data_IF_225832434673
#
_entry.id   IF_225832434673
#
_cell.length_a   1.000
_cell.length_b   1.000
_cell.length_c   1.000
_cell.angle_alpha   90.00
_cell.angle_beta   90.00
_cell.angle_gamma   90.00
#
_symmetry.space_group_name_H-M   'P 1'
#
loop_
_entity.id
_entity.type
_entity.pdbx_description
1 polymer ?
#
# COMPACT_ATOMS: atom_id res chain seq x y z
N UNK A 1 5.18 9.65 27.88
CA UNK A 1 5.31 10.94 27.75
C UNK A 1 5.17 11.81 27.02
N UNK A 2 5.36 11.23 25.41
CA UNK A 2 4.57 12.65 24.29
C UNK A 2 2.95 12.20 24.10
N UNK A 3 2.81 10.96 23.98
CA UNK A 3 0.83 11.02 24.49
C UNK A 3 0.10 11.88 25.74
N UNK A 4 1.32 12.12 26.84
CA UNK A 4 0.71 13.17 27.65
C UNK A 4 0.58 14.21 27.99
N UNK A 5 1.80 14.69 26.93
CA UNK A 5 2.28 15.81 26.73
C UNK A 5 1.00 16.61 25.50
N UNK A 6 0.50 15.87 24.38
CA UNK A 6 -0.54 15.71 23.66
C UNK A 6 -1.87 16.31 23.55
N UNK A 7 -2.19 15.07 25.14
CA UNK A 7 -3.39 15.01 25.51
C UNK A 7 -3.59 16.35 26.52
N UNK A 8 -1.84 16.76 27.12
CA UNK A 8 -2.12 17.85 28.03
C UNK A 8 -2.60 19.52 26.70
N UNK A 9 -2.19 19.70 25.81
CA UNK A 9 -1.81 20.35 25.03
C UNK A 9 -3.23 20.52 24.18
N UNK A 10 -3.85 19.31 24.16
CA UNK A 10 -5.10 19.37 23.47
C UNK A 10 -6.76 19.43 24.34
N UNK A 11 -6.01 19.40 25.76
CA UNK A 11 -7.24 19.92 26.72
C UNK A 11 -7.05 21.36 27.80
N UNK A 12 -5.95 21.73 27.02
CA UNK A 12 -5.68 22.90 27.30
C UNK A 12 -6.36 23.95 26.08
N UNK A 13 -6.46 23.66 24.84
CA UNK A 13 -6.94 24.60 23.57
C UNK A 13 -8.29 24.15 23.26
N UNK A 14 -9.01 23.23 23.74
CA UNK A 14 -10.65 22.83 23.91
C UNK A 14 -11.19 23.38 25.40
N UNK A 15 -10.12 24.18 26.42
CA UNK A 15 -10.92 25.31 27.11
C UNK A 15 -11.01 27.16 27.04
N UNK A 16 -10.06 26.92 25.39
CA UNK A 16 -10.03 28.27 25.48
C UNK A 16 -10.89 28.79 24.27
N UNK A 17 -12.31 27.80 24.27
CA UNK A 17 -12.98 27.79 22.81
C UNK A 17 -13.88 29.49 22.83
N UNK A 18 -13.66 29.72 21.44
CA UNK A 18 -14.75 30.58 21.02
C UNK A 18 -15.31 29.80 20.06
N UNK A 19 -16.47 29.20 20.19
CA UNK A 19 -17.01 29.22 18.57
C UNK A 19 -17.64 30.03 17.53
N UNK A 20 -16.70 30.51 16.70
CA UNK A 20 -16.84 31.38 15.55
C UNK A 20 -16.15 30.89 14.21
N UNK A 21 -14.83 30.63 14.79
CA UNK A 21 -13.72 30.69 12.91
C UNK A 21 -13.68 28.75 12.88
N UNK A 22 -14.43 28.76 11.52
CA UNK A 22 -14.59 27.60 11.01
C UNK A 22 -12.73 27.05 10.69
N UNK A 23 -11.89 28.01 10.30
CA UNK A 23 -10.20 27.77 10.30
C UNK A 23 -9.82 26.85 11.43
N UNK A 24 -10.29 27.57 12.83
CA UNK A 24 -9.90 26.43 13.76
C UNK A 24 -10.53 25.08 13.93
N UNK A 25 -11.66 25.26 13.70
CA UNK A 25 -12.67 23.87 13.85
C UNK A 25 -11.72 23.01 12.52
N UNK A 26 -11.78 23.04 11.58
CA UNK A 26 -10.79 22.64 10.33
C UNK A 26 -9.57 22.05 11.20
N UNK A 27 -8.75 23.01 11.54
CA UNK A 27 -7.10 22.39 11.94
C UNK A 27 -7.58 21.50 13.60
N UNK A 28 -8.64 21.68 14.08
CA UNK A 28 -8.67 20.83 15.43
C UNK A 28 -9.14 19.25 14.91
N UNK A 29 -10.07 19.19 14.09
CA UNK A 29 -10.42 18.21 12.94
C UNK A 29 -8.92 17.27 12.72
N UNK A 30 -8.48 17.96 11.61
CA UNK A 30 -6.81 17.42 11.45
C UNK A 30 -6.18 17.00 12.19
N UNK A 31 -5.95 17.77 13.06
CA UNK A 31 -5.33 17.36 14.66
C UNK A 31 -5.56 16.11 15.32
N UNK A 32 -7.13 15.84 15.66
CA UNK A 32 -8.29 14.78 16.25
C UNK A 32 -7.24 13.64 15.27
N UNK A 33 -7.84 13.61 14.31
CA UNK A 33 -8.16 12.59 13.30
C UNK A 33 -6.18 12.21 12.94
N UNK A 34 -5.31 12.94 13.07
CA UNK A 34 -4.10 12.57 13.04
C UNK A 34 -3.41 11.80 13.88
N UNK A 35 -3.83 12.52 15.38
CA UNK A 35 -3.37 11.84 16.30
C UNK A 35 -3.99 10.51 16.84
N UNK A 36 -5.54 9.79 16.57
CA UNK A 36 -6.06 8.71 16.08
C UNK A 36 -5.62 7.74 15.50
N UNK A 37 -5.20 8.33 14.21
CA UNK A 37 -4.42 7.58 13.37
C UNK A 37 -3.05 7.10 13.88
N UNK A 38 -2.11 7.90 14.43
CA UNK A 38 -1.02 7.61 14.95
C UNK A 38 -1.05 6.12 16.12
N UNK A 39 -1.82 6.55 17.11
CA UNK A 39 -2.12 5.99 17.85
C UNK A 39 -2.66 4.41 17.06
N UNK A 40 -3.64 4.34 16.38
CA UNK A 40 -4.02 3.05 15.83
C UNK A 40 -2.62 2.68 15.07
N UNK A 41 -1.84 3.03 14.57
CA UNK A 41 -0.95 2.57 13.53
C UNK A 41 0.13 1.83 14.63
N UNK A 42 0.84 2.94 15.53
CA UNK A 42 1.48 2.53 17.02
C UNK A 42 0.79 1.42 17.32
N UNK A 43 -0.29 1.39 18.40
CA UNK A 43 -1.10 0.03 18.77
C UNK A 43 -1.03 -1.04 17.75
N UNK A 44 -1.15 -1.24 16.51
CA UNK A 44 -1.31 -2.17 15.86
C UNK A 44 0.15 -2.86 15.85
N UNK A 45 1.43 -1.66 14.81
CA UNK A 45 2.88 -1.98 15.13
C UNK A 45 3.50 -3.11 16.44
N UNK A 46 2.64 -1.99 17.46
CA UNK A 46 3.28 -2.72 19.23
C UNK A 46 2.39 -4.36 18.96
N UNK A 47 1.42 -4.43 18.65
CA UNK A 47 0.39 -5.70 18.86
C UNK A 47 0.79 -6.87 17.47
N UNK A 48 1.30 -6.36 16.61
CA UNK A 48 1.80 -7.33 15.74
C UNK A 48 3.02 -7.35 15.08
N UNK A 49 3.57 -7.14 16.26
CA UNK A 49 5.45 -6.87 16.03
C UNK A 49 6.03 -8.01 15.77
N UNK A 50 5.57 -9.27 15.82
CA UNK A 50 6.19 -10.97 16.10
C UNK A 50 5.27 -11.32 14.73
N UNK A 51 4.45 -10.54 14.08
CA UNK A 51 3.77 -11.09 12.95
C UNK A 51 4.93 -10.30 11.99
N UNK A 52 5.35 -9.48 12.02
CA UNK A 52 5.96 -8.33 11.16
C UNK A 52 7.52 -9.55 11.06
N UNK A 53 8.13 -9.81 12.67
CA UNK A 53 9.13 -10.42 12.66
C UNK A 53 8.84 -12.03 11.60
N UNK A 54 7.97 -12.73 11.89
CA UNK A 54 7.43 -13.68 11.00
C UNK A 54 7.41 -13.42 9.52
N UNK A 55 6.73 -12.60 9.35
CA UNK A 55 6.78 -12.14 7.83
C UNK A 55 7.94 -12.01 7.05
N UNK A 56 8.63 -11.28 7.72
CA UNK A 56 9.92 -11.22 7.24
C UNK A 56 10.97 -12.63 6.93
N UNK A 57 10.88 -13.18 8.11
CA UNK A 57 11.20 -14.83 8.05
C UNK A 57 10.60 -15.77 7.06
N UNK A 58 9.22 -15.27 6.82
CA UNK A 58 8.60 -16.13 5.48
C UNK A 58 9.38 -15.54 4.11
N UNK A 59 9.69 -14.76 4.01
CA UNK A 59 10.10 -13.82 2.90
C UNK A 59 11.40 -14.57 2.41
N UNK A 60 12.51 -14.00 3.17
CA UNK A 60 13.66 -15.03 3.80
C UNK A 60 13.52 -16.70 3.63
N UNK A 61 12.75 -17.48 3.97
CA UNK A 61 12.37 -18.87 3.83
C UNK A 61 11.99 -19.35 2.12
N UNK A 62 11.26 -18.26 1.54
CA UNK A 62 10.99 -18.06 0.41
C UNK A 62 12.09 -18.01 -0.55
N UNK A 63 12.81 -16.88 -0.14
CA UNK A 63 14.05 -16.63 -1.02
C UNK A 63 15.03 -17.53 -1.24
N UNK A 64 15.52 -18.48 0.00
CA UNK A 64 16.63 -19.43 0.28
C UNK A 64 15.93 -20.68 -0.58
N UNK A 65 14.91 -20.89 -0.85
CA UNK A 65 14.49 -21.76 -1.72
C UNK A 65 14.48 -21.54 -3.28
N UNK A 66 14.32 -19.66 -3.39
CA UNK A 66 14.35 -19.33 -4.77
C UNK A 66 16.14 -19.49 -4.66
N UNK A 67 17.08 -19.74 -4.08
CA UNK A 67 18.36 -19.71 -4.38
C UNK A 67 18.97 -21.37 -4.62
N UNK A 68 18.14 -22.10 -3.59
CA UNK A 68 18.04 -24.09 -3.63
C UNK A 68 17.89 -24.09 -5.66
N UNK A 69 17.02 -23.26 -5.89
CA UNK A 69 16.70 -23.52 -7.18
C UNK A 69 17.66 -23.04 -8.18
N UNK A 70 18.73 -22.68 -7.51
CA UNK A 70 19.90 -21.52 -8.64
C UNK A 70 19.34 -20.63 -9.05
N UNK A 71 18.21 -20.25 -8.41
CA UNK A 71 17.79 -18.20 -9.16
C UNK A 71 18.53 -17.43 -8.09
N UNK A 72 18.98 -16.98 -8.85
CA UNK A 72 20.07 -16.03 -7.99
C UNK A 72 19.14 -14.54 -8.69
N UNK A 73 18.75 -13.74 -7.67
CA UNK A 73 18.25 -12.20 -7.61
C UNK A 73 19.29 -11.55 -7.82
N UNK A 74 19.44 -10.60 -8.82
CA UNK A 74 20.22 -9.44 -9.12
C UNK A 74 20.35 -8.80 -8.34
N UNK A 75 20.55 -8.83 -6.98
CA UNK A 75 20.24 -7.39 -6.30
C UNK A 75 20.46 -6.37 -6.40
N UNK A 76 22.02 -5.79 -7.18
CA UNK A 76 22.29 -4.63 -6.97
C UNK A 76 21.61 -3.58 -7.93
N UNK A 77 21.05 -3.77 -8.94
CA UNK A 77 20.01 -3.39 -10.00
C UNK A 77 19.13 -2.63 -8.79
N UNK A 78 18.06 -3.87 -8.54
CA UNK A 78 17.20 -3.91 -7.49
C UNK A 78 17.03 -2.84 -5.87
N UNK A 79 18.21 -2.88 -5.57
CA UNK A 79 18.52 -1.88 -4.31
C UNK A 79 19.04 -0.71 -4.71
N UNK A 80 19.72 -0.26 -6.05
CA UNK A 80 19.36 1.05 -6.60
C UNK A 80 18.19 1.56 -6.45
N UNK A 81 17.09 0.50 -7.02
CA UNK A 81 16.08 0.85 -7.40
C UNK A 81 15.14 1.09 -5.76
N UNK A 82 14.78 0.10 -5.45
CA UNK A 82 14.57 0.65 -3.71
C UNK A 82 15.60 2.24 -3.09
N UNK A 83 16.83 2.25 -3.07
CA UNK A 83 17.38 3.45 -2.22
C UNK A 83 16.65 4.74 -3.14
N UNK A 84 16.10 4.56 -4.71
CA UNK A 84 16.19 5.65 -4.95
C UNK A 84 14.14 5.56 -4.88
N UNK A 85 13.76 4.85 -4.98
CA UNK A 85 11.88 5.04 -4.24
C UNK A 85 12.27 5.83 -2.63
N UNK A 86 13.44 5.21 -1.63
CA UNK A 86 13.16 5.97 -0.36
C UNK A 86 13.87 7.65 -0.25
N UNK A 87 14.41 7.75 -1.14
CA UNK A 87 15.16 8.84 -1.09
C UNK A 87 14.40 10.26 -1.95
N UNK A 88 13.36 9.41 -3.42
CA UNK A 88 12.75 9.86 -3.87
C UNK A 88 11.48 10.64 -2.70
N UNK A 89 10.77 9.33 -1.78
CA UNK A 89 10.05 9.72 -0.70
C UNK A 89 10.85 10.52 0.27
N UNK A 90 11.79 10.43 0.55
CA UNK A 90 12.03 11.26 1.85
C UNK A 90 12.38 12.90 0.83
N UNK A 91 12.63 12.94 -0.15
CA UNK A 91 12.72 14.11 -0.68
C UNK A 91 10.94 14.78 -0.62
N UNK A 92 9.71 14.18 -1.02
CA UNK A 92 8.58 14.54 -0.81
C UNK A 92 8.35 14.88 0.36
N UNK A 93 8.67 14.28 1.66
CA UNK A 93 8.48 14.60 2.34
C UNK A 93 8.96 15.69 3.21
N UNK A 94 9.84 16.02 2.90
CA UNK A 94 11.07 17.50 3.48
C UNK A 94 10.38 18.01 2.50
N UNK A 95 9.90 18.42 1.25
CA UNK A 95 9.23 19.40 0.10
C UNK A 95 8.04 19.86 1.00
N UNK A 96 7.23 18.72 1.35
CA UNK A 96 5.94 18.58 1.82
C UNK A 96 5.93 19.65 3.67
N UNK A 97 6.93 18.92 4.61
CA UNK A 97 7.63 19.70 5.68
C UNK A 97 7.62 21.19 5.50
N UNK A 98 8.88 21.84 4.44
CA UNK A 98 9.11 22.79 4.23
C UNK A 98 7.99 23.72 3.44
N UNK A 99 7.33 22.99 3.24
CA UNK A 99 5.83 24.63 2.45
C UNK A 99 4.94 24.50 3.41
N UNK A 100 5.17 23.40 4.33
CA UNK A 100 4.24 24.24 5.31
C UNK A 100 4.60 25.00 6.59
N UNK A 101 5.80 24.76 6.50
CA UNK A 101 6.74 25.63 7.88
C UNK A 101 6.84 26.77 6.83
N UNK A 102 6.81 27.01 5.33
CA UNK A 102 6.72 28.65 5.10
C UNK A 102 5.46 29.27 5.31
N UNK A 103 4.57 28.54 5.22
CA UNK A 103 3.00 29.14 5.33
C UNK A 103 2.53 29.22 6.84
N UNK A 104 2.79 28.88 7.87
CA UNK A 104 2.41 28.99 8.89
C UNK A 104 3.05 29.86 9.94
N UNK A 105 2.41 30.79 10.59
CA UNK A 105 3.17 31.61 11.69
C UNK A 105 2.65 30.87 13.19
N UNK A 106 2.63 29.37 13.05
CA UNK A 106 1.78 28.92 14.12
C UNK A 106 3.27 27.59 14.25
N UNK A 107 4.09 27.86 15.53
CA UNK A 107 5.02 27.00 15.70
C UNK A 107 4.30 25.44 16.50
N UNK A 108 3.00 25.17 16.39
CA UNK A 108 2.58 24.42 17.27
C UNK A 108 1.88 22.97 16.11
N UNK A 109 1.76 23.19 15.17
CA UNK A 109 1.68 21.84 14.00
C UNK A 109 2.46 20.77 13.99
N UNK A 110 3.25 20.33 15.18
CA UNK A 110 3.81 19.17 15.36
C UNK A 110 3.29 18.11 14.87
N UNK A 111 2.22 18.02 15.97
CA UNK A 111 1.40 16.74 16.15
C UNK A 111 0.89 16.74 14.05
N UNK A 112 0.61 17.17 13.20
CA UNK A 112 0.35 16.82 12.10
C UNK A 112 1.37 16.50 11.19
N UNK A 113 2.60 17.37 11.41
CA UNK A 113 3.77 16.76 10.79
C UNK A 113 4.44 15.65 11.46
N UNK A 114 3.91 14.78 12.53
CA UNK A 114 4.54 13.54 13.15
C UNK A 114 3.44 12.35 12.13
N UNK A 115 2.41 12.66 12.35
CA UNK A 115 1.15 11.73 11.47
C UNK A 115 1.37 11.55 10.14
N UNK A 116 1.69 12.79 9.26
CA UNK A 116 2.17 12.80 8.04
C UNK A 116 3.22 12.00 8.05
N UNK A 117 4.27 12.23 8.63
CA UNK A 117 5.75 11.72 8.05
C UNK A 117 5.65 9.85 9.02
N UNK A 118 5.26 9.45 10.02
CA UNK A 118 4.60 8.52 10.45
C UNK A 118 3.69 7.28 8.88
N UNK A 119 2.78 8.12 8.95
CA UNK A 119 1.92 6.99 8.19
C UNK A 119 2.28 7.18 6.46
N UNK A 120 3.27 8.19 6.50
CA UNK A 120 4.17 8.27 4.83
C UNK A 120 5.04 7.05 5.01
N UNK A 121 5.88 6.65 6.13
CA UNK A 121 6.75 5.56 6.46
C UNK A 121 5.95 4.23 6.31
N UNK A 122 4.88 4.19 6.74
CA UNK A 122 3.80 2.80 6.93
C UNK A 122 3.69 2.68 5.67
N UNK A 123 2.90 3.23 4.68
CA UNK A 123 3.14 3.29 3.35
C UNK A 123 4.26 3.28 2.72
N UNK A 124 5.35 3.78 2.88
CA UNK A 124 6.79 2.78 2.37
C UNK A 124 7.16 1.69 2.84
N UNK A 125 6.67 1.11 4.26
CA UNK A 125 7.07 0.06 4.45
C UNK A 125 6.34 -1.15 3.98
N UNK A 126 4.52 -0.81 3.92
CA UNK A 126 4.09 -1.82 3.25
C UNK A 126 4.69 -2.07 1.43
N UNK A 127 4.50 -0.93 1.12
CA UNK A 127 4.75 -0.70 -0.37
C UNK A 127 6.10 -1.54 -1.03
N UNK A 128 7.20 -1.50 0.16
CA UNK A 128 8.09 -2.73 0.15
C UNK A 128 7.87 -4.25 0.48
N UNK A 129 6.96 -4.48 1.15
CA UNK A 129 6.52 -5.98 1.25
C UNK A 129 5.63 -6.36 0.15
N UNK A 130 4.87 -5.51 -0.40
CA UNK A 130 3.91 -5.52 -1.77
C UNK A 130 4.60 -6.22 -3.04
N UNK A 131 5.65 -5.21 -2.99
CA UNK A 131 6.76 -5.21 -4.15
C UNK A 131 7.24 -6.28 -3.94
N UNK A 132 7.77 -6.59 -3.19
CA UNK A 132 8.58 -7.88 -2.89
C UNK A 132 8.02 -9.28 -3.37
N UNK A 133 7.13 -9.84 -2.59
CA UNK A 133 5.68 -10.62 -3.41
C UNK A 133 5.59 -10.20 -4.67
N UNK A 134 5.33 -9.19 -5.55
CA UNK A 134 4.97 -9.36 -6.61
C UNK A 134 6.20 -9.88 -7.28
N UNK A 135 7.67 -9.26 -6.72
CA UNK A 135 8.82 -9.80 -7.74
C UNK A 135 8.70 -11.39 -7.67
N UNK A 136 8.66 -11.84 -6.12
CA UNK A 136 8.42 -13.66 -6.13
C UNK A 136 7.34 -14.12 -6.99
N UNK A 137 6.33 -13.47 -7.27
CA UNK A 137 5.25 -14.09 -8.69
C UNK A 137 5.71 -13.69 -9.71
N UNK A 138 6.34 -12.85 -10.11
CA UNK A 138 6.99 -12.25 -11.70
C UNK A 138 8.15 -13.46 -11.80
N UNK A 139 8.92 -13.90 -10.63
CA UNK A 139 10.22 -14.76 -10.90
C UNK A 139 9.20 -16.25 -10.99
N UNK A 140 7.95 -16.49 -10.55
CA UNK A 140 7.39 -17.69 -10.81
C UNK A 140 6.98 -17.95 -12.08
N UNK A 141 6.37 -16.59 -12.52
CA UNK A 141 5.84 -16.78 -13.66
C UNK A 141 6.39 -16.94 -15.36
N UNK A 142 7.67 -16.51 -14.73
CA UNK A 142 8.73 -16.87 -15.84
C UNK A 142 9.14 -18.37 -16.08
N UNK A 143 9.16 -18.71 -14.66
CA UNK A 143 9.55 -20.44 -14.62
C UNK A 143 8.15 -21.57 -15.44
N UNK A 144 6.89 -20.80 -14.96
CA UNK A 144 5.61 -21.07 -15.52
C UNK A 144 5.65 -20.89 -17.29
N UNK A 145 5.92 -19.88 -17.15
CA UNK A 145 5.96 -19.65 -19.00
C UNK A 145 7.15 -19.97 -19.70
N UNK A 146 8.49 -20.33 -19.30
CA UNK A 146 9.37 -21.39 -19.96
C UNK A 146 8.75 -23.09 -19.89
N UNK A 147 8.31 -23.33 -18.86
CA UNK A 147 7.75 -24.36 -18.87
C UNK A 147 6.06 -24.73 -19.90
N UNK A 148 5.72 -24.08 -20.39
CA UNK A 148 4.69 -23.76 -21.06
C UNK A 148 5.62 -23.80 -22.27
N UNK A 149 6.27 -22.84 -22.55
CA UNK A 149 7.19 -23.04 -24.20
C UNK A 149 8.05 -24.37 -24.27
N UNK A 150 8.36 -25.03 -23.85
CA UNK A 150 8.85 -26.00 -23.99
C UNK A 150 8.54 -26.90 -24.76
N UNK A 151 7.32 -26.89 -25.05
CA UNK A 151 6.38 -27.41 -25.96
C UNK A 151 6.58 -27.46 -27.34
N UNK A 152 7.55 -25.90 -27.86
CA UNK A 152 7.69 -25.70 -29.14
C UNK A 152 9.35 -25.50 -29.66
N UNK A 153 9.44 -26.96 -30.30
CA UNK A 153 10.72 -27.80 -30.39
C UNK A 153 11.76 -26.63 -31.08
N UNK A 154 12.78 -26.01 -30.55
CA UNK A 154 14.10 -25.96 -31.38
C UNK A 154 15.14 -25.29 -30.39
N UNK A 155 14.85 -24.81 -29.50
CA UNK A 155 16.04 -24.61 -28.68
C UNK A 155 16.49 -25.26 -27.17
N UNK A 156 16.47 -26.72 -28.18
CA UNK A 156 17.50 -27.79 -27.00
C UNK A 156 18.72 -27.81 -27.30
N UNK A 157 19.48 -27.26 -27.82
CA UNK A 157 20.72 -27.54 -28.09
C UNK A 157 22.04 -26.18 -27.76
N UNK A 158 21.77 -24.83 -27.13
CA UNK A 158 22.32 -23.87 -26.62
C UNK A 158 22.29 -23.76 -25.15
N UNK A 159 21.15 -24.45 -24.41
CA UNK A 159 20.57 -24.07 -23.05
C UNK A 159 20.98 -25.26 -22.68
N UNK A 160 21.12 -26.27 -23.03
CA UNK A 160 21.29 -27.49 -22.37
C UNK A 160 22.75 -28.48 -21.52
N UNK A 161 23.67 -26.89 -21.23
CA UNK A 161 24.63 -27.12 -20.44
C UNK A 161 24.61 -26.99 -19.25
N UNK A 162 23.80 -26.11 -18.26
CA UNK A 162 23.45 -25.31 -17.21
C UNK A 162 22.27 -25.95 -16.59
N UNK A 163 21.17 -25.91 -17.05
CA UNK A 163 20.16 -25.99 -16.20
C UNK A 163 19.82 -27.30 -16.18
N UNK A 164 19.96 -28.42 -17.14
CA UNK A 164 19.97 -29.27 -17.45
C UNK A 164 20.13 -30.81 -16.92
N UNK A 165 21.18 -30.51 -15.58
CA UNK A 165 21.49 -31.42 -14.82
C UNK A 165 21.08 -31.35 -13.68
N UNK A 166 20.00 -30.66 -12.93
CA UNK A 166 19.30 -30.47 -12.11
C UNK A 166 17.84 -30.51 -11.97
N UNK A 167 17.28 -30.55 -13.03
CA UNK A 167 15.53 -31.07 -13.24
C UNK A 167 15.04 -31.36 -14.55
N UNK A 168 14.93 -32.55 -14.06
CA UNK A 168 14.90 -33.77 -15.27
C UNK A 168 13.84 -34.06 -15.41
N UNK A 169 12.84 -33.63 -14.99
CA UNK A 169 11.48 -34.19 -15.59
C UNK A 169 9.90 -32.56 -15.09
N UNK A 170 9.09 -32.51 -16.09
CA UNK A 170 8.52 -31.11 -15.86
C UNK A 170 7.55 -31.33 -14.57
N UNK A 171 7.69 -32.84 -14.18
CA UNK A 171 6.96 -33.12 -12.89
C UNK A 171 7.63 -32.77 -11.45
N UNK A 172 9.18 -32.72 -11.49
CA UNK A 172 9.91 -31.98 -10.59
C UNK A 172 9.96 -30.35 -10.63
N UNK A 173 9.80 -29.98 -11.73
CA UNK A 173 9.87 -28.57 -11.53
C UNK A 173 8.34 -28.10 -10.72
N UNK A 174 7.28 -28.97 -11.09
CA UNK A 174 5.77 -28.64 -10.35
C UNK A 174 5.52 -29.12 -9.19
N UNK A 175 6.34 -30.16 -8.94
CA UNK A 175 6.55 -30.13 -7.53
C UNK A 175 7.11 -29.30 -6.47
N UNK A 176 7.99 -28.37 -7.29
CA UNK A 176 8.86 -27.30 -6.33
C UNK A 176 7.59 -25.77 -6.80
N UNK A 177 6.61 -25.97 -7.60
CA UNK A 177 6.24 -24.43 -7.73
C UNK A 177 5.22 -24.50 -6.82
N UNK A 178 4.21 -25.83 -6.67
CA UNK A 178 2.96 -26.15 -5.64
C UNK A 178 3.34 -25.38 -4.41
N UNK A 179 4.27 -25.86 -3.47
CA UNK A 179 4.89 -25.06 -2.08
C UNK A 179 5.21 -23.70 -2.20
N UNK A 180 6.22 -23.39 -3.14
CA UNK A 180 6.31 -21.83 -3.12
C UNK A 180 5.21 -20.92 -3.56
N UNK A 181 3.82 -21.67 -4.68
CA UNK A 181 2.54 -20.54 -4.56
C UNK A 181 2.26 -20.93 -3.06
N UNK A 182 1.99 -21.69 -2.72
CA UNK A 182 1.34 -22.15 -1.60
C UNK A 182 2.12 -20.53 -0.13
N UNK A 183 3.36 -21.09 -0.18
CA UNK A 183 4.11 -20.00 0.61
C UNK A 183 3.86 -18.84 0.75
N UNK A 184 4.07 -18.63 -0.57
CA UNK A 184 3.64 -16.37 -1.35
C UNK A 184 2.22 -16.22 -0.95
N UNK A 185 1.26 -17.73 -0.97
CA UNK A 185 0.13 -17.02 -0.56
C UNK A 185 -0.01 -16.83 1.44
N UNK A 186 0.61 -17.82 2.26
CA UNK A 186 0.70 -17.52 3.24
C UNK A 186 1.36 -16.46 3.37
N UNK A 187 2.39 -15.71 2.78
CA UNK A 187 2.50 -14.19 2.77
C UNK A 187 1.70 -13.21 2.61
N UNK A 188 1.08 -13.36 1.94
CA UNK A 188 -0.31 -12.81 1.91
C UNK A 188 -1.42 -12.39 2.56
N UNK A 189 -1.69 -13.53 3.74
CA UNK A 189 -2.74 -13.48 4.20
C UNK A 189 -2.32 -13.09 5.59
N UNK A 190 -0.96 -13.19 5.96
CA UNK A 190 -0.14 -12.82 6.92
C UNK A 190 -0.19 -11.27 6.47
N UNK A 191 0.00 -10.27 5.42
CA UNK A 191 0.26 -9.11 5.04
C UNK A 191 -1.21 -8.63 5.44
N UNK A 192 -2.22 -9.31 4.80
CA UNK A 192 -3.93 -8.77 5.46
C UNK A 192 -4.20 -8.97 6.71
N UNK A 193 -3.67 -9.51 7.22
CA UNK A 193 -3.97 -10.19 8.93
C UNK A 193 -3.13 -9.01 9.86
N UNK A 194 -1.42 -8.35 8.96
CA UNK A 194 -0.98 -7.57 9.92
C UNK A 194 -1.45 -6.24 9.75
N UNK A 195 -1.37 -5.85 8.01
CA UNK A 195 -1.24 -4.60 8.18
C UNK A 195 -3.24 -4.05 7.52
N UNK A 196 -4.00 -5.23 7.81
CA UNK A 196 -5.78 -4.80 6.85
C UNK A 196 -6.18 -3.23 8.18
N UNK A 197 -6.06 -3.53 9.50
CA UNK A 197 -6.44 -2.10 10.08
C UNK A 197 -5.37 -1.34 9.67
N UNK A 198 -4.39 -1.24 9.29
CA UNK A 198 -3.43 -0.18 9.16
C UNK A 198 -3.98 0.54 7.91
N UNK A 199 -4.24 -0.10 7.31
CA UNK A 199 -5.25 0.51 5.45
C UNK A 199 -6.15 0.87 6.20
N UNK A 200 -7.06 0.48 6.98
CA UNK A 200 -8.00 1.33 7.00
C UNK A 200 -7.96 2.55 8.31
N UNK A 201 -7.47 2.55 8.93
CA UNK A 201 -6.64 4.23 9.63
C UNK A 201 -5.90 4.66 8.53
N UNK A 202 -5.06 4.58 7.37
CA UNK A 202 -4.39 5.23 6.76
C UNK A 202 -4.86 5.25 5.49
N UNK A 203 -6.20 4.70 4.86
CA UNK A 203 -7.15 5.33 3.74
C UNK A 203 -8.40 6.18 4.45
N UNK A 204 -8.47 5.57 5.79
CA UNK A 204 -9.62 6.65 6.52
C UNK A 204 -9.07 7.80 6.88
N UNK A 205 -7.83 8.15 7.04
CA UNK A 205 -7.75 9.39 7.53
C UNK A 205 -7.16 10.34 6.34
N UNK A 206 -6.51 9.23 5.25
CA UNK A 206 -5.99 10.34 3.97
C UNK A 206 -7.72 10.98 3.49
N UNK A 207 -8.30 10.02 3.56
CA UNK A 207 -9.95 10.31 3.37
C UNK A 207 -10.61 11.71 3.74
N UNK A 208 -10.16 11.81 4.78
CA UNK A 208 -10.62 12.90 5.83
C UNK A 208 -10.08 14.03 5.54
N UNK A 209 -8.61 13.86 5.49
CA UNK A 209 -7.74 14.76 5.40
C UNK A 209 -8.02 15.51 4.04
N UNK A 210 -7.86 14.78 3.10
CA UNK A 210 -8.39 15.20 1.27
C UNK A 210 -9.67 16.18 1.49
N UNK A 211 -10.47 15.65 2.25
CA UNK A 211 -11.44 16.44 2.79
C UNK A 211 -11.57 17.87 3.16
N UNK A 212 -11.30 17.75 3.89
CA UNK A 212 -10.61 18.86 4.58
C UNK A 212 -9.73 19.97 4.35
N UNK A 213 -8.69 19.51 3.66
CA UNK A 213 -7.90 20.36 3.07
C UNK A 213 -8.53 21.11 1.76
N UNK A 214 -9.41 19.58 0.81
CA UNK A 214 -10.03 20.55 -0.14
C UNK A 214 -11.26 22.10 -0.02
N UNK A 215 -12.31 21.74 1.35
CA UNK A 215 -12.67 22.47 1.44
C UNK A 215 -11.75 24.06 1.98
N UNK A 216 -10.77 23.49 2.92
CA UNK A 216 -10.21 24.79 3.51
C UNK A 216 -9.91 25.00 1.76
N UNK A 217 -9.21 24.98 1.00
CA UNK A 217 -8.85 25.10 -0.14
C UNK A 217 -9.70 26.06 -1.15
N UNK A 218 -11.08 25.66 -1.07
CA UNK A 218 -11.80 26.85 -1.55
C UNK A 218 -12.22 27.95 -0.89
N UNK A 219 -12.33 27.65 0.75
CA UNK A 219 -12.56 28.65 1.27
C UNK A 219 -11.35 30.04 1.26
N UNK A 220 -9.84 29.51 0.60
CA UNK A 220 -8.55 30.42 0.75
C UNK A 220 -8.12 30.57 -1.15
N UNK A 221 -9.11 30.52 -1.60
CA UNK A 221 -9.54 30.95 -2.98
C UNK A 221 -9.24 32.25 -3.57
N UNK A 222 -9.40 33.37 -2.66
CA UNK A 222 -9.46 34.82 -2.58
C UNK A 222 -8.22 35.17 -1.69
N UNK A 223 -7.07 34.03 -0.70
CA UNK A 223 -6.25 34.95 0.06
C UNK A 223 -4.63 34.58 -0.66
N UNK A 224 -3.52 34.68 0.06
CA UNK A 224 -2.19 34.73 -0.71
C UNK A 224 -1.64 33.28 -1.33
N UNK A 225 -1.13 33.64 -2.34
CA UNK A 225 -0.65 32.48 -3.11
C UNK A 225 -0.02 31.10 -2.14
N UNK A 226 0.77 31.69 -0.62
CA UNK A 226 1.37 31.18 0.16
C UNK A 226 0.51 29.96 0.79
N UNK A 227 -0.59 30.55 1.25
CA UNK A 227 -1.43 29.64 1.93
C UNK A 227 -1.47 28.78 1.13
N UNK A 228 -2.61 28.75 -0.20
CA UNK A 228 -2.78 27.76 -1.20
C UNK A 228 -1.71 26.44 -1.60
N UNK A 229 -0.60 27.06 -1.57
CA UNK A 229 0.44 26.34 -2.02
C UNK A 229 0.64 25.16 -0.35
N UNK A 230 0.65 25.59 0.48
CA UNK A 230 0.94 24.88 1.64
C UNK A 230 -0.01 24.15 2.02
N UNK A 231 -1.50 24.27 1.68
CA UNK A 231 -2.74 23.39 1.84
C UNK A 231 -2.33 22.10 0.73
N UNK A 232 -2.04 22.83 -0.42
CA UNK A 232 -1.25 21.64 -1.37
C UNK A 232 -0.62 20.43 -1.28
N UNK A 233 0.89 21.20 -0.28
CA UNK A 233 1.79 20.54 0.26
C UNK A 233 1.61 19.68 1.62
N UNK A 234 0.27 19.98 1.73
CA UNK A 234 -0.71 18.84 2.76
C UNK A 234 -0.79 17.73 2.41
N UNK A 235 -1.84 17.81 1.89
CA UNK A 235 -2.76 16.92 1.35
C UNK A 235 -2.89 15.98 -0.16
N UNK A 236 -1.92 16.62 -0.89
CA UNK A 236 -0.79 15.71 -1.75
C UNK A 236 0.17 14.37 -1.91
N UNK A 237 0.70 14.66 -0.66
CA UNK A 237 1.82 13.38 -0.63
C UNK A 237 0.81 12.14 -0.14
N UNK A 238 -0.37 12.43 0.87
CA UNK A 238 -1.30 11.48 1.22
C UNK A 238 -2.38 10.82 0.12
N UNK A 239 -2.80 11.49 -0.70
CA UNK A 239 -3.25 11.08 -1.98
C UNK A 239 -2.66 10.24 -2.97
N UNK A 240 -1.27 10.30 -2.94
CA UNK A 240 0.19 9.93 -3.71
C UNK A 240 0.04 8.79 -3.39
N UNK A 241 0.50 8.87 -1.88
CA UNK A 241 0.74 7.04 -0.64
C UNK A 241 -0.34 6.03 -1.45
N UNK A 242 -1.66 6.68 -0.93
CA UNK A 242 -2.91 5.71 -1.45
C UNK A 242 -2.73 5.47 -3.12
N UNK A 243 -2.70 6.27 -3.85
CA UNK A 243 -2.43 5.70 -5.59
C UNK A 243 -1.59 4.70 -5.79
N UNK A 244 -0.19 5.23 -5.18
CA UNK A 244 1.22 4.31 -5.55
C UNK A 244 0.92 2.53 -4.85
N UNK A 245 0.08 2.58 -3.57
CA UNK A 245 -0.32 1.79 -2.88
C UNK A 245 -1.40 0.82 -3.85
N UNK A 246 -2.66 1.61 -4.24
CA UNK A 246 -3.66 0.68 -4.90
C UNK A 246 -3.25 0.16 -6.23
N UNK A 247 -1.42 0.93 -7.09
CA UNK A 247 -1.07 0.45 -8.19
C UNK A 247 -0.21 -0.49 -7.88
N UNK A 248 0.82 -0.41 -6.83
CA UNK A 248 1.13 -1.66 -6.39
C UNK A 248 -0.13 -3.18 -6.25
N UNK A 249 -1.25 -2.98 -5.51
CA UNK A 249 -1.71 -4.10 -5.04
C UNK A 249 -2.01 -4.64 -6.26
N UNK A 250 -2.69 -3.87 -7.51
CA UNK A 250 -3.60 -4.37 -8.18
C UNK A 250 -2.15 -4.95 -9.28
N UNK A 251 -1.12 -4.57 -9.52
CA UNK A 251 0.16 -5.15 -10.14
C UNK A 251 0.38 -5.93 -9.62
N UNK A 252 0.67 -6.42 -8.16
CA UNK A 252 0.50 -7.64 -7.94
C UNK A 252 -0.51 -8.89 -8.05
N UNK A 253 -1.77 -7.62 -8.34
CA UNK A 253 -2.79 -9.07 -8.28
C UNK A 253 -2.68 -9.77 -10.21
N UNK A 254 -2.62 -8.23 -10.66
CA UNK A 254 -2.16 -9.02 -12.48
C UNK A 254 -0.93 -10.15 -12.78
N UNK A 255 -0.07 -10.18 -11.70
CA UNK A 255 1.05 -10.98 -11.55
C UNK A 255 0.81 -12.41 -10.96
N UNK A 256 -0.69 -12.46 -10.45
CA UNK A 256 -0.78 -13.82 -9.58
C UNK A 256 -2.17 -14.45 -10.70
N UNK A 257 -2.52 -13.54 -11.46
CA UNK A 257 -3.93 -13.73 -12.05
C UNK A 257 -2.44 -14.39 -13.23
N UNK A 258 -2.07 -13.68 -13.99
CA UNK A 258 -1.12 -14.36 -14.91
C UNK A 258 -0.06 -15.54 -14.19
N UNK A 259 -0.28 -16.03 -13.38
CA UNK A 259 0.53 -17.00 -12.77
C UNK A 259 -0.82 -18.18 -12.72
N UNK A 260 -1.71 -17.91 -12.86
CA UNK A 260 -3.70 -18.95 -12.54
C UNK A 260 -3.41 -19.31 -13.98
N UNK A 261 -2.99 -18.03 -15.10
CA UNK A 261 -3.43 -18.45 -16.51
C UNK A 261 -2.67 -18.88 -17.07
N UNK A 262 -1.01 -18.95 -16.55
CA UNK A 262 -0.41 -20.17 -17.36
C UNK A 262 -0.14 -21.13 -16.67
N UNK A 263 -0.39 -21.70 -15.35
CA UNK A 263 -0.62 -23.21 -15.18
C UNK A 263 -1.90 -23.67 -15.49
N UNK A 264 -2.92 -22.90 -15.64
CA UNK A 264 -4.51 -23.62 -16.63
C UNK A 264 -3.86 -24.26 -18.32
N UNK A 265 -2.68 -23.31 -18.84
CA UNK A 265 -2.52 -23.28 -20.22
C UNK A 265 -1.64 -24.42 -20.23
N UNK A 266 -0.93 -24.89 -18.80
CA UNK A 266 -0.24 -25.87 -18.71
C UNK A 266 -1.43 -27.46 -18.74
N UNK A 267 -2.23 -27.39 -17.96
CA UNK A 267 -3.25 -28.09 -17.62
C UNK A 267 -3.41 -29.15 -19.34
N UNK A 268 -3.89 -28.11 -19.75
CA UNK A 268 -4.43 -28.59 -21.35
C UNK A 268 -3.40 -28.89 -22.06
N UNK A 269 -2.20 -29.16 -22.41
CA UNK A 269 -1.17 -29.54 -23.03
C UNK A 269 -0.77 -31.09 -22.29
N UNK A 270 -0.91 -31.66 -21.21
CA UNK A 270 0.00 -32.65 -20.78
C UNK A 270 -0.59 -33.89 -20.48
N UNK A 271 0.40 -35.30 -20.20
CA UNK A 271 0.04 -36.53 -19.62
C UNK A 271 -0.74 -36.81 -18.55
N UNK A 272 -1.66 -38.17 -18.18
CA UNK A 272 -2.05 -38.20 -17.12
C UNK A 272 -1.34 -37.46 -15.68
N UNK A 273 -0.79 -38.00 -15.46
CA UNK A 273 -0.13 -38.38 -13.99
C UNK A 273 0.32 -36.63 -14.14
N UNK A 274 0.87 -36.09 -15.15
CA UNK A 274 1.10 -34.51 -14.66
C UNK A 274 -0.17 -33.43 -14.63
N UNK A 275 -1.43 -33.75 -15.66
CA UNK A 275 -2.14 -33.60 -15.48
C UNK A 275 -3.27 -33.52 -13.84
N UNK A 276 -2.79 -34.08 -13.43
CA UNK A 276 -3.32 -34.69 -11.68
C UNK A 276 -2.81 -33.39 -10.82
N UNK A 277 -1.58 -33.71 -10.81
CA UNK A 277 -0.61 -32.40 -9.84
C UNK A 277 -1.07 -31.08 -10.43
N UNK A 278 -1.54 -30.45 -11.70
CA UNK A 278 -1.87 -29.59 -12.15
C UNK A 278 -2.89 -28.94 -11.59
N UNK A 279 -4.15 -30.17 -11.82
CA UNK A 279 -5.24 -29.88 -11.33
C UNK A 279 -5.46 -29.61 -10.16
N UNK A 280 -4.65 -30.53 -8.72
CA UNK A 280 -4.38 -29.75 -8.04
C UNK A 280 -4.01 -28.66 -7.45
N UNK A 281 -2.79 -28.34 -8.56
CA UNK A 281 -2.68 -26.96 -8.65
C UNK A 281 -3.18 -25.28 -8.99
N UNK A 282 -4.20 -25.60 -10.03
CA UNK A 282 -5.47 -24.94 -10.28
C UNK A 282 -6.93 -24.90 -9.50
N UNK A 283 -6.64 -25.89 -8.35
CA UNK A 283 -7.98 -26.00 -7.54
C UNK A 283 -7.14 -25.48 -6.39
N UNK A 284 -5.98 -25.54 -6.03
CA UNK A 284 -5.73 -24.39 -4.94
C UNK A 284 -5.22 -23.13 -5.18
N UNK A 285 -4.80 -22.58 -6.46
CA UNK A 285 -5.35 -21.04 -6.56
C UNK A 285 -6.54 -20.92 -6.84
N UNK A 286 -7.66 -21.27 -7.40
CA UNK A 286 -8.60 -20.84 -7.23
C UNK A 286 -9.60 -20.75 -5.69
N UNK A 287 -9.05 -21.69 -4.85
CA UNK A 287 -9.18 -21.72 -3.60
C UNK A 287 -8.55 -20.69 -2.70
N UNK A 288 -7.38 -20.51 -2.70
CA UNK A 288 -6.33 -19.26 -2.62
C UNK A 288 -6.11 -18.04 -3.17
N UNK A 289 -7.28 -17.70 -3.63
CA UNK A 289 -7.88 -16.14 -4.12
C UNK A 289 -7.17 -15.41 -3.16
N UNK A 290 -6.40 -14.69 -2.75
CA UNK A 290 -6.56 -13.78 -1.85
C UNK A 290 -6.13 -12.00 -2.29
N UNK A 291 -7.23 -11.60 -2.31
CA UNK A 291 -6.89 -10.09 -2.64
C UNK A 291 -6.04 -9.22 -1.58
N UNK A 292 -5.69 -8.05 -1.83
CA UNK A 292 -5.37 -7.54 -0.60
C UNK A 292 -6.21 -6.69 -0.01
N UNK A 293 -6.34 -7.04 1.00
CA UNK A 293 -7.88 -6.27 1.63
C UNK A 293 -7.40 -5.16 3.20
N UNK A 294 -8.39 -4.49 3.46
CA UNK A 294 -8.35 -4.03 4.50
C UNK A 294 -8.98 -4.03 5.42
N UNK A 295 -8.08 -5.62 6.20
CA UNK A 295 -9.06 -6.22 7.46
C UNK A 295 -10.67 -6.68 7.06
N UNK A 296 -10.88 -6.97 5.54
CA UNK A 296 -12.29 -7.30 5.19
C UNK A 296 -13.21 -6.66 4.83
N UNK A 297 -12.98 -5.03 4.98
CA UNK A 297 -13.93 -4.45 4.64
C UNK A 297 -14.06 -3.91 3.19
N UNK A 298 -13.03 -3.62 2.67
CA UNK A 298 -12.96 -3.26 1.06
C UNK A 298 -11.39 -4.20 0.81
N UNK A 299 -11.44 -4.30 -0.73
CA UNK A 299 -9.80 -4.46 -1.44
C UNK A 299 -9.15 -3.41 -1.98
N UNK A 300 -7.68 -3.16 -1.68
CA UNK A 300 -6.54 -2.28 -1.79
C UNK A 300 -6.84 -2.17 -3.36
N UNK A 301 -7.65 -1.57 -4.32
CA UNK A 301 -7.27 -1.74 -5.50
C UNK A 301 -7.59 -0.33 -6.11
N UNK A 302 -7.72 -0.18 -8.02
CA UNK A 302 -8.26 1.04 -8.07
C UNK A 302 -9.62 1.59 -8.16
N UNK A 303 -10.68 0.84 -7.81
CA UNK A 303 -11.83 0.97 -7.57
C UNK A 303 -11.81 1.70 -5.90
N UNK A 304 -10.63 1.35 -5.15
CA UNK A 304 -11.13 2.36 -3.57
C UNK A 304 -10.54 3.79 -4.17
N UNK A 305 -9.33 3.99 -5.04
CA UNK A 305 -9.22 5.12 -5.28
C UNK A 305 -10.28 6.16 -5.91
N UNK A 306 -11.35 5.37 -6.72
CA UNK A 306 -12.42 5.87 -7.48
C UNK A 306 -13.76 6.24 -6.30
N UNK A 307 -13.55 5.43 -5.54
CA UNK A 307 -14.32 5.42 -4.20
C UNK A 307 -14.07 6.63 -3.03
N UNK A 308 -12.99 7.06 -3.51
CA UNK A 308 -12.23 7.75 -2.67
C UNK A 308 -12.74 9.81 -3.04
N UNK A 309 -12.78 9.80 -4.32
CA UNK A 309 -12.78 10.58 -5.11
C UNK A 309 -14.01 10.64 -5.27
N UNK A 310 -14.86 9.62 -5.48
CA UNK A 310 -16.35 10.48 -5.47
C UNK A 310 -16.62 10.92 -4.15
N UNK A 311 -16.55 9.83 -3.20
CA UNK A 311 -16.92 10.17 -1.60
C UNK A 311 -16.27 12.12 -1.52
N UNK A 312 -15.00 12.04 -1.88
CA UNK A 312 -14.50 13.69 -1.45
C UNK A 312 -15.54 14.51 -2.35
N UNK A 313 -16.00 14.45 -3.30
CA UNK A 313 -16.53 15.72 -4.12
C UNK A 313 -17.67 15.47 -3.81
N UNK A 314 -18.81 13.96 -3.48
CA UNK A 314 -20.23 14.35 -2.73
C UNK A 314 -19.92 14.99 -0.89
N UNK A 315 -18.93 14.73 -0.42
CA UNK A 315 -18.80 15.77 0.78
C UNK A 315 -18.55 16.99 0.83
N UNK A 316 -17.84 17.39 -0.62
CA UNK A 316 -17.61 18.46 -0.74
C UNK A 316 -18.59 19.31 -1.30
N UNK A 317 -19.27 18.81 -2.29
CA UNK A 317 -20.79 19.58 -3.07
C UNK A 317 -21.66 19.79 -1.85
N UNK A 318 -22.07 18.61 -0.82
CA UNK A 318 -22.56 19.14 0.39
C UNK A 318 -22.53 19.72 1.43
N UNK A 319 -20.51 20.15 1.82
CA UNK A 319 -19.91 21.50 2.48
C UNK A 319 -20.35 22.51 2.21
N UNK A 320 -20.10 22.83 0.62
CA UNK A 320 -20.01 24.29 0.12
C UNK A 320 -21.74 24.97 -0.23
N UNK A 321 -22.84 23.89 0.23
CA UNK A 321 -24.54 24.09 -0.42
C UNK A 321 -24.74 24.43 1.09
N UNK A 322 -24.17 23.88 2.44
CA UNK A 322 -24.58 24.26 3.94
C UNK A 322 -23.60 25.51 4.13
N UNK A 323 -22.65 25.71 3.55
CA UNK A 323 -21.76 27.17 3.69
C UNK A 323 -22.77 28.24 3.22
N UNK A 324 -23.34 27.69 1.99
CA UNK A 324 -23.82 29.19 1.24
C UNK A 324 -25.49 29.46 2.08
N UNK A 325 -25.94 28.08 2.44
CA UNK A 325 -27.22 28.04 3.26
C UNK A 325 -27.22 29.01 4.48
N UNK A 326 -26.31 28.84 5.11
CA UNK A 326 -25.50 29.50 6.55
C UNK A 326 -25.43 31.18 6.35
N UNK A 327 -24.39 31.31 5.29
CA UNK A 327 -23.86 32.84 4.89
C UNK A 327 -25.36 33.26 4.75
N UNK A 328 -26.65 32.98 3.82
CA UNK A 328 -27.67 33.35 3.39
C UNK A 328 -28.50 33.85 5.18
N UNK A 329 -28.56 32.97 5.92
CA UNK A 329 -29.15 33.06 6.73
C UNK A 329 -28.91 34.46 7.60
N UNK A 330 -27.47 34.43 7.40
CA UNK A 330 -26.65 35.72 8.14
C UNK A 330 -26.92 37.09 7.65
N UNK A 331 -27.33 37.02 6.50
CA UNK A 331 -27.67 38.39 6.15
C UNK A 331 -29.04 38.81 6.10
N UNK A 332 -30.03 38.23 6.71
CA UNK A 332 -31.36 38.55 7.10
C UNK A 332 -32.14 38.81 8.62
#
# INVERSE_FOLDING_TARGET
LLLLIVTALYSHRIVTFQLGDTRMIILVLQEAFTFISMIIIWYCSVRFQFHHVKLLIQMEDVLMELQRLGIWIYYPKKQKQMYCKIVLRLIIIGISITGQAASTHTRWRLIVYLGGIVSSIMFLLVGIYISAVKEYYGILNKYLSQLSNFKNEQIADTLKLEITSFLKTKLEILKIIVPLHHKLYIIMNTINHVFGVIFIALFGVTFILVIVDAYYLITLLDETQMQVIAVLCNCLPGLVDAIIICYLCNSMMDEIDLSGLLIHQLSIAESKDVKEQIDVLSLQLTQEKTEINAAGLFPVNYGLIFSIICGVITNLVILVQFSKSVQWNSKI
#
